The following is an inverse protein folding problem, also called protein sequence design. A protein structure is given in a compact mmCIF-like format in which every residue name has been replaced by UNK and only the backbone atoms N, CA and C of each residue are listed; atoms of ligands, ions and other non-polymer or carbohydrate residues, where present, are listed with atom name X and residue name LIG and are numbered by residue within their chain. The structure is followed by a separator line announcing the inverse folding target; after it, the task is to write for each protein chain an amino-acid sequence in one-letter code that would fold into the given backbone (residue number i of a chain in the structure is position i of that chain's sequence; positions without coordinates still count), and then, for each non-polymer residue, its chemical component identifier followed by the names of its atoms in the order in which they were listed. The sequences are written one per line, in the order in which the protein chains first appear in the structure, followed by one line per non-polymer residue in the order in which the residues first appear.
data_IF_135409285081
#
_entry.id   IF_135409285081
#
_cell.length_a   1.000
_cell.length_b   1.000
_cell.length_c   1.000
_cell.angle_alpha   90.00
_cell.angle_beta   90.00
_cell.angle_gamma   90.00
#
_symmetry.space_group_name_H-M   'P 1'
#
loop_
_entity.id
_entity.type
_entity.pdbx_description
1 polymer ?
#
# COMPACT_ATOMS: atom_id res chain seq x y z
N UNK A 1 17.40 33.65 2.77
CA UNK A 1 17.94 32.45 2.91
C UNK A 1 18.99 32.23 2.14
N UNK A 2 19.75 31.80 2.46
CA UNK A 2 21.31 30.85 1.79
C UNK A 2 20.80 29.18 1.65
N UNK A 3 20.70 28.78 0.20
CA UNK A 3 20.15 27.95 -0.52
C UNK A 3 20.91 26.73 -0.78
N UNK A 4 21.19 25.73 -0.86
CA UNK A 4 22.11 24.93 -1.67
C UNK A 4 21.93 24.77 -3.33
N UNK A 5 23.06 24.30 -4.14
CA UNK A 5 22.09 24.35 -5.41
C UNK A 5 21.65 22.83 -5.70
N UNK A 6 20.50 23.32 -6.84
CA UNK A 6 19.53 22.54 -7.15
C UNK A 6 20.13 21.07 -7.44
N UNK A 7 21.00 20.55 -8.51
CA UNK A 7 21.83 19.67 -8.67
C UNK A 7 22.25 18.94 -7.59
N UNK A 8 22.34 19.15 -6.48
CA UNK A 8 22.83 18.50 -5.57
C UNK A 8 21.45 17.88 -4.77
N UNK A 9 20.13 18.31 -5.48
CA UNK A 9 19.06 17.57 -4.30
C UNK A 9 18.89 15.98 -5.41
N UNK A 10 18.62 14.63 -4.55
CA UNK A 10 18.31 13.78 -5.33
C UNK A 10 17.48 13.55 -6.38
N UNK A 11 17.62 13.29 -7.45
CA UNK A 11 17.09 12.66 -8.71
C UNK A 11 16.29 11.87 -8.29
N UNK A 12 14.58 11.89 -8.96
CA UNK A 12 13.57 11.34 -8.51
C UNK A 12 13.53 9.73 -9.77
N UNK A 13 13.87 8.56 -9.41
CA UNK A 13 13.76 7.99 -10.52
C UNK A 13 12.23 7.75 -11.38
N UNK A 14 12.69 7.77 -12.67
CA UNK A 14 11.44 8.07 -13.58
C UNK A 14 10.87 6.06 -13.64
N UNK A 15 9.85 5.70 -13.77
CA UNK A 15 9.53 4.41 -14.30
C UNK A 15 8.39 4.65 -15.51
N UNK A 16 9.49 4.07 -16.58
CA UNK A 16 8.74 3.88 -17.69
C UNK A 16 8.11 2.20 -17.56
N UNK A 17 6.93 2.13 -18.80
CA UNK A 17 6.27 0.81 -18.75
C UNK A 17 5.52 0.64 -17.72
N UNK A 18 5.16 1.37 -16.55
CA UNK A 18 4.40 0.28 -15.63
C UNK A 18 2.77 0.38 -16.31
N UNK A 19 2.69 -0.97 -15.31
CA UNK A 19 0.90 -1.49 -15.39
C UNK A 19 0.10 -0.31 -14.48
N UNK A 20 -1.02 0.25 -14.87
CA UNK A 20 -1.71 0.89 -14.01
C UNK A 20 -3.28 0.13 -13.48
N UNK A 21 -2.90 0.42 -12.31
CA UNK A 21 -4.38 -0.24 -11.54
C UNK A 21 -4.99 1.05 -10.94
N UNK A 22 -6.79 1.43 -11.84
CA UNK A 22 -7.54 2.17 -11.23
C UNK A 22 -8.01 1.64 -9.65
N UNK A 23 -8.65 2.53 -9.01
CA UNK A 23 -9.17 2.17 -7.86
C UNK A 23 -9.68 3.34 -7.04
N UNK A 24 -10.59 3.44 -6.71
CA UNK A 24 -11.55 4.85 -6.34
C UNK A 24 -10.73 4.84 -5.05
N UNK A 25 -10.64 6.17 -4.68
CA UNK A 25 -9.45 6.35 -3.67
C UNK A 25 -9.97 6.50 -1.91
N UNK A 26 -11.38 6.67 -2.27
CA UNK A 26 -11.98 6.09 -0.40
C UNK A 26 -12.25 4.82 -0.20
N UNK A 27 -12.27 3.99 -1.38
CA UNK A 27 -12.12 2.60 -1.38
C UNK A 27 -10.89 2.20 -0.55
N UNK A 28 -9.78 2.91 -1.63
CA UNK A 28 -8.15 2.61 -0.70
C UNK A 28 -8.27 2.78 0.43
N UNK A 29 -8.60 4.29 0.71
CA UNK A 29 -8.49 4.83 2.40
C UNK A 29 -9.42 3.64 2.90
N UNK A 30 -10.03 3.16 2.78
CA UNK A 30 -11.12 2.61 3.39
C UNK A 30 -9.91 1.02 4.32
N UNK A 31 -9.61 0.43 3.32
CA UNK A 31 -8.74 -0.93 3.20
C UNK A 31 -7.29 -0.60 4.08
N UNK A 32 -6.95 0.48 3.91
CA UNK A 32 -5.99 0.95 4.84
C UNK A 32 -5.99 1.74 6.26
N UNK A 33 -7.50 2.13 6.71
CA UNK A 33 -7.85 2.38 7.80
C UNK A 33 -8.04 1.49 8.62
N UNK A 34 -8.50 0.29 8.21
CA UNK A 34 -9.08 -0.99 8.59
C UNK A 34 -8.14 -1.90 8.93
N UNK A 35 -6.64 -1.94 8.03
CA UNK A 35 -6.15 -2.79 8.29
C UNK A 35 -4.21 -2.08 9.29
N UNK A 36 -4.30 -0.89 8.67
CA UNK A 36 -2.65 -0.30 9.43
C UNK A 36 -2.48 -0.19 11.31
N UNK A 37 -3.64 0.26 11.65
CA UNK A 37 -3.39 -0.14 12.91
C UNK A 37 -2.70 -1.66 13.83
N UNK A 38 -3.08 -2.55 12.95
CA UNK A 38 -2.35 -3.95 13.17
C UNK A 38 -1.15 -3.45 12.73
N UNK A 39 -0.45 -3.46 12.64
CA UNK A 39 0.86 -3.31 11.53
C UNK A 39 2.18 -3.16 12.56
N UNK A 40 3.32 -3.96 12.84
CA UNK A 40 4.13 -4.12 13.59
C UNK A 40 5.22 -2.18 13.92
N UNK A 41 5.22 -2.03 15.21
CA UNK A 41 5.86 -1.15 15.30
C UNK A 41 8.02 -1.13 16.00
N UNK A 42 7.91 -2.86 15.71
CA UNK A 42 9.08 -3.33 16.02
C UNK A 42 9.78 -3.22 14.17
N UNK A 43 11.06 -2.77 14.71
CA UNK A 43 11.88 -1.92 13.29
C UNK A 43 12.47 -3.33 12.88
N UNK A 44 12.49 -4.15 13.94
CA UNK A 44 13.26 -5.53 13.83
C UNK A 44 12.51 -6.84 13.06
N UNK A 45 11.13 -6.52 13.22
CA UNK A 45 10.19 -7.65 12.13
C UNK A 45 10.01 -6.61 10.93
N UNK A 46 10.73 -7.29 9.76
CA UNK A 46 10.51 -6.80 8.50
C UNK A 46 9.44 -7.23 7.82
N UNK A 47 8.85 -8.61 7.89
CA UNK A 47 7.33 -8.76 7.71
C UNK A 47 5.98 -8.29 7.77
N UNK A 48 6.54 -8.03 9.49
CA UNK A 48 5.14 -7.26 9.89
C UNK A 48 5.42 -5.73 9.60
N UNK A 49 6.62 -4.99 8.90
CA UNK A 49 6.35 -3.61 8.99
C UNK A 49 5.62 -2.53 8.49
N UNK A 50 4.41 -3.22 7.50
CA UNK A 50 3.53 -2.60 6.67
C UNK A 50 2.66 -3.47 6.16
N UNK A 51 1.77 -3.28 5.84
CA UNK A 51 0.52 -3.70 4.91
C UNK A 51 0.96 -4.44 4.14
N UNK A 52 0.34 -5.97 4.33
CA UNK A 52 0.83 -7.06 3.39
C UNK A 52 -0.53 -6.79 1.77
N UNK A 53 -0.38 -6.47 0.81
CA UNK A 53 -1.52 -6.65 -0.72
C UNK A 53 -1.08 -7.91 -0.94
N UNK A 54 -2.44 -8.19 -1.38
CA UNK A 54 -2.55 -9.73 -1.62
C UNK A 54 -3.44 -9.82 -3.37
N UNK A 55 -3.07 -10.04 -4.24
CA UNK A 55 -4.44 -10.78 -5.30
C UNK A 55 -5.29 -11.72 -4.95
N UNK A 56 -6.31 -11.97 -4.61
CA UNK A 56 -7.03 -13.02 -4.31
C UNK A 56 -7.86 -13.42 -5.59
N UNK A 57 -6.94 -14.70 -6.24
CA UNK A 57 -7.68 -15.86 -7.83
C UNK A 57 -8.66 -16.38 -7.46
N UNK A 58 -8.69 -17.02 -6.17
CA UNK A 58 -10.15 -18.23 -6.03
C UNK A 58 -11.05 -17.65 -5.93
N UNK A 59 -11.40 -16.42 -5.92
CA UNK A 59 -12.71 -14.82 -6.02
C UNK A 59 -13.55 -14.74 -7.92
N UNK A 60 -14.77 -14.81 -7.31
CA UNK A 60 -15.06 -14.02 -8.65
C UNK A 60 -16.18 -13.43 -8.20
N UNK A 61 -16.18 -11.91 -8.62
CA UNK A 61 -14.85 -10.82 -9.52
C UNK A 61 -13.38 -11.44 -7.94
N UNK A 62 -12.50 -11.24 -9.12
CA UNK A 62 -10.77 -11.51 -8.29
C UNK A 62 -10.90 -10.01 -6.92
N UNK A 63 -10.89 -10.24 -6.37
CA UNK A 63 -10.17 -9.18 -5.08
C UNK A 63 -8.66 -8.93 -4.31
N UNK A 64 -8.93 -7.95 -4.43
CA UNK A 64 -7.48 -7.36 -3.29
C UNK A 64 -7.78 -7.74 -1.92
N UNK A 65 -6.78 -8.50 -1.61
CA UNK A 65 -6.58 -8.14 0.28
C UNK A 65 -5.76 -7.30 0.40
N UNK A 66 -5.70 -6.71 1.84
CA UNK A 66 -4.85 -5.78 2.52
C UNK A 66 -4.58 -6.90 3.91
N UNK A 67 -3.55 -7.14 4.47
CA UNK A 67 -3.18 -7.98 5.81
C UNK A 67 -2.31 -7.19 6.42
N UNK A 68 -2.35 -6.78 8.11
CA UNK A 68 -1.62 -6.47 9.09
C UNK A 68 -1.67 -7.32 10.20
N UNK A 69 -0.18 -7.82 10.63
CA UNK A 69 -0.28 -8.10 12.00
C UNK A 69 1.01 -7.61 12.69
N UNK A 70 0.96 -7.60 13.85
CA UNK A 70 2.11 -6.96 15.13
C UNK A 70 2.44 -8.22 15.63
N UNK A 71 1.89 -9.49 15.24
CA UNK A 71 2.07 -11.21 16.00
C UNK A 71 1.57 -10.98 17.37
N UNK A 72 0.60 -9.96 17.92
CA UNK A 72 -0.60 -10.13 18.78
C UNK A 72 -1.94 -10.00 18.12
N UNK A 73 -2.15 -9.40 17.04
CA UNK A 73 -3.47 -9.37 16.50
C UNK A 73 -3.16 -9.19 14.75
N UNK A 74 -4.06 -9.62 14.13
CA UNK A 74 -3.93 -9.33 12.58
C UNK A 74 -5.37 -9.00 12.43
N UNK A 75 -5.70 -7.73 11.61
CA UNK A 75 -6.51 -7.32 10.78
C UNK A 75 -6.33 -7.50 9.14
N UNK A 76 -7.81 -7.76 8.32
CA UNK A 76 -7.78 -8.05 7.29
C UNK A 76 -8.91 -7.35 6.42
N UNK A 77 -9.20 -6.90 5.28
CA UNK A 77 -9.87 -6.60 4.49
C UNK A 77 -9.77 -7.10 3.32
N UNK A 78 -10.82 -7.43 2.56
CA UNK A 78 -11.11 -8.10 1.25
C UNK A 78 -12.43 -7.17 0.29
N UNK A 79 -11.87 -6.81 -0.76
CA UNK A 79 -12.87 -6.00 -1.83
C UNK A 79 -12.59 -6.51 -2.96
N UNK A 80 -13.40 -6.72 -3.56
CA UNK A 80 -13.56 -6.94 -5.16
C UNK A 80 -12.82 -5.80 -5.68
N UNK A 81 -12.00 -6.17 -6.61
CA UNK A 81 -11.32 -5.45 -7.58
C UNK A 81 -10.82 -5.98 -8.87
N UNK A 82 -11.68 -5.96 -10.09
CA UNK A 82 -11.46 -6.38 -11.31
C UNK A 82 -10.11 -6.31 -12.10
N UNK A 83 -9.74 -5.12 -11.88
CA UNK A 83 -8.95 -4.24 -12.19
C UNK A 83 -7.25 -4.99 -11.85
N UNK A 84 -7.94 -5.80 -10.71
CA UNK A 84 -6.28 -6.37 -9.85
C UNK A 84 -5.65 -7.65 -10.52
N UNK A 85 -6.25 -7.70 -11.69
CA UNK A 85 -5.44 -8.17 -12.81
C UNK A 85 -4.38 -8.33 -13.34
N UNK A 86 -4.29 -7.02 -13.46
CA UNK A 86 -3.25 -6.63 -14.38
C UNK A 86 -1.79 -6.02 -12.87
N UNK A 87 -2.26 -6.37 -11.59
CA UNK A 87 -1.18 -6.18 -10.36
C UNK A 87 -0.73 -7.81 -10.96
N UNK A 88 0.99 -7.49 -11.04
CA UNK A 88 2.38 -8.57 -11.27
C UNK A 88 2.96 -8.60 -9.58
N UNK A 89 1.66 -9.05 -8.93
CA UNK A 89 2.16 -9.53 -6.93
C UNK A 89 1.19 -10.58 -6.71
N UNK A 90 2.46 -11.95 -7.33
CA UNK A 90 1.71 -13.58 -7.64
C UNK A 90 2.07 -14.25 -6.34
N UNK A 91 2.66 -13.39 -5.61
CA UNK A 91 3.67 -13.57 -4.12
C UNK A 91 3.24 -12.36 -3.30
N UNK A 92 2.15 -11.28 -3.71
CA UNK A 92 1.94 -10.08 -2.83
C UNK A 92 2.56 -9.37 -2.63
N UNK A 93 3.16 -7.97 -2.06
CA UNK A 93 3.77 -7.52 -1.44
C UNK A 93 3.48 -6.72 -0.40
N UNK A 94 4.65 -6.19 0.83
CA UNK A 94 4.50 -5.69 1.57
C UNK A 94 4.54 -4.14 1.65
N UNK A 95 4.16 -3.08 1.52
CA UNK A 95 4.51 -1.69 1.50
C UNK A 95 4.40 -1.00 3.20
N UNK A 96 5.37 -0.07 3.01
CA UNK A 96 5.95 0.04 4.60
C UNK A 96 5.08 0.47 5.10
N UNK A 97 4.64 0.98 6.65
CA UNK A 97 3.88 1.76 7.43
C UNK A 97 3.59 3.62 6.87
N UNK A 98 5.52 3.48 7.29
CA UNK A 98 5.31 5.24 6.62
C UNK A 98 4.72 5.35 5.45
N UNK A 99 4.90 5.02 4.33
CA UNK A 99 4.15 4.95 2.91
C UNK A 99 2.94 4.84 2.74
N UNK A 100 2.49 3.90 4.10
CA UNK A 100 0.89 3.84 3.76
C UNK A 100 0.56 4.90 4.64
N UNK A 101 0.74 5.86 5.58
CA UNK A 101 0.28 6.84 6.20
C UNK A 101 0.77 8.12 5.27
N UNK A 102 1.08 8.34 4.75
CA UNK A 102 1.16 9.33 3.85
C UNK A 102 0.62 8.98 2.55
N UNK A 103 0.10 7.79 2.02
CA UNK A 103 -0.78 7.49 0.81
C UNK A 103 -2.06 7.99 1.51
N UNK A 104 -2.27 7.83 3.22
CA UNK A 104 -3.88 7.62 3.36
C UNK A 104 -3.98 9.49 3.48
N UNK A 105 -2.95 10.05 4.38
CA UNK A 105 -3.07 11.56 3.86
C UNK A 105 -3.37 12.03 2.73
N UNK A 106 -2.50 11.35 1.63
CA UNK A 106 -3.20 11.98 -0.09
C UNK A 106 -4.24 11.83 -0.02
N UNK A 107 -4.95 10.32 0.17
CA UNK A 107 -6.46 10.19 -0.26
C UNK A 107 -7.18 11.29 0.60
N UNK A 108 -6.86 11.48 1.76
CA UNK A 108 -8.01 12.61 2.39
C UNK A 108 -8.14 13.80 2.05
N UNK A 109 -7.24 14.37 1.29
CA UNK A 109 -7.15 15.62 0.45
C UNK A 109 -7.88 15.38 -0.76
N UNK A 110 -8.69 14.57 -1.16
CA UNK A 110 -9.07 13.72 -2.51
C UNK A 110 -9.75 13.55 -2.24
N UNK A 111 -11.19 14.44 -1.58
CA UNK A 111 -12.46 14.51 -0.99
C UNK A 111 -13.22 15.73 -1.15
#
# INVERSE_FOLDING_TARGET
LVGLPADEFPQVTKYEDVEWVQMEAPLLKEMIDKTIFAVSTEETRYNLSGIYFEKVETEDPICLKLVATDGHRLSFIQKPLPEVTKFAFDKGIIIPRKGMLELSRLLEESE
#
